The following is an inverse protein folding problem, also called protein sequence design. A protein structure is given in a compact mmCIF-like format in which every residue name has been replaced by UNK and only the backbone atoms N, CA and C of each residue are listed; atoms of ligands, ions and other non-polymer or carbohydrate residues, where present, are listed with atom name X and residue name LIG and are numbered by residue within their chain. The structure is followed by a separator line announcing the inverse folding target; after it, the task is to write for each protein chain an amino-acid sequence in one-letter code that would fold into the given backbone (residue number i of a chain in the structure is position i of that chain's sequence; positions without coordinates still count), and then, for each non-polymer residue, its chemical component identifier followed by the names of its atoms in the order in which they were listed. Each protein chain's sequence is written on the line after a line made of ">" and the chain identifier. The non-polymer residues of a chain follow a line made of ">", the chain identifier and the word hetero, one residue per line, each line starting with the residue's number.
data_IF_534752552899
#
_entry.id   IF_534752552899
#
_cell.length_a   1.000
_cell.length_b   1.000
_cell.length_c   1.000
_cell.angle_alpha   90.00
_cell.angle_beta   90.00
_cell.angle_gamma   90.00
#
_symmetry.space_group_name_H-M   'P 1'
#
loop_
_entity.id
_entity.type
_entity.pdbx_description
1 polymer ?
#
# COMPACT_ATOMS: atom_id res chain seq x y z
N UNK A 1 -4.76 -5.60 6.91
CA UNK A 1 -4.79 -6.38 5.72
C UNK A 1 -4.73 -5.70 4.49
N UNK A 2 -4.52 -4.60 4.03
CA UNK A 2 -4.43 -3.69 3.33
C UNK A 2 -3.27 -3.31 2.56
N UNK A 3 -2.10 -3.77 3.86
CA UNK A 3 -0.48 -3.23 3.44
C UNK A 3 0.12 -4.52 2.25
N UNK A 4 0.64 -4.01 1.21
CA UNK A 4 0.89 -5.70 0.21
C UNK A 4 2.60 -4.95 0.42
N UNK A 5 3.35 -5.94 0.57
CA UNK A 5 5.15 -5.83 0.48
C UNK A 5 5.84 -5.84 -0.72
N UNK A 6 6.76 -5.37 -0.60
CA UNK A 6 7.03 -5.00 -2.00
C UNK A 6 8.78 -5.96 -2.25
N UNK A 7 9.50 -6.74 -2.97
CA UNK A 7 10.78 -6.40 -3.24
C UNK A 7 10.76 -6.17 -4.80
N UNK A 8 12.16 -5.50 -4.86
CA UNK A 8 12.58 -4.81 -6.44
C UNK A 8 13.87 -5.41 -6.37
N UNK A 9 14.05 -5.66 -7.70
CA UNK A 9 15.78 -5.92 -8.22
C UNK A 9 16.21 -4.53 -8.52
N UNK A 10 17.25 -4.36 -8.19
CA UNK A 10 18.53 -3.21 -7.89
C UNK A 10 18.82 -2.63 -9.50
N UNK A 11 18.59 -3.59 -10.05
CA UNK A 11 19.08 -3.24 -12.17
C UNK A 11 18.34 -1.31 -12.42
N UNK A 12 19.41 -0.90 -13.10
CA UNK A 12 19.11 0.46 -13.37
C UNK A 12 18.46 0.00 -15.18
N UNK A 13 18.55 -1.32 -15.79
CA UNK A 13 18.07 -1.22 -16.95
C UNK A 13 16.55 -2.29 -17.12
N UNK A 14 16.21 -3.52 -16.33
CA UNK A 14 14.56 -4.17 -16.10
C UNK A 14 14.75 -4.06 -14.19
N UNK A 15 13.55 -3.21 -14.17
CA UNK A 15 13.33 -3.60 -12.70
C UNK A 15 12.52 -5.06 -12.87
N UNK A 16 12.63 -5.49 -12.10
CA UNK A 16 11.64 -6.68 -11.45
C UNK A 16 10.97 -6.49 -10.25
N UNK A 17 9.68 -6.47 -10.11
CA UNK A 17 9.03 -6.63 -8.80
C UNK A 17 8.14 -8.16 -8.19
N UNK A 18 8.19 -8.65 -6.85
CA UNK A 18 7.59 -9.53 -6.65
C UNK A 18 6.78 -8.22 -5.49
N UNK A 19 5.01 -9.10 -5.29
CA UNK A 19 4.43 -8.37 -4.87
C UNK A 19 4.00 -9.42 -3.60
N UNK A 20 3.48 -9.29 -2.51
CA UNK A 20 2.35 -10.25 -1.53
C UNK A 20 1.46 -9.54 -0.76
N UNK A 21 0.27 -10.09 0.02
CA UNK A 21 0.42 -9.61 1.14
C UNK A 21 0.95 -10.43 2.65
N UNK A 22 1.32 -9.87 3.54
CA UNK A 22 1.47 -10.69 5.01
C UNK A 22 0.51 -11.16 5.63
N UNK A 23 -0.02 -11.92 4.63
CA UNK A 23 -0.87 -12.65 5.48
C UNK A 23 -1.61 -14.15 4.86
N UNK A 24 -1.39 -14.97 5.23
CA UNK A 24 -1.66 -16.71 4.92
C UNK A 24 -3.48 -17.01 5.04
N UNK A 25 -3.61 -17.58 3.86
CA UNK A 25 -5.89 -18.03 4.16
C UNK A 25 -5.56 -19.62 4.46
N UNK A 26 -6.65 -19.54 5.32
CA UNK A 26 -6.76 -21.06 6.20
C UNK A 26 -8.30 -21.73 5.74
N UNK A 27 -8.40 -21.08 4.47
CA UNK A 27 -9.60 -21.70 3.66
C UNK A 27 -9.70 -21.25 2.37
N UNK A 28 -10.07 -22.18 1.49
CA UNK A 28 -10.47 -21.73 -0.10
C UNK A 28 -11.54 -20.66 -0.36
N UNK A 29 -12.17 -19.61 1.06
CA UNK A 29 -12.94 -18.99 0.43
C UNK A 29 -12.30 -17.61 0.34
N UNK A 30 -10.99 -17.55 1.16
CA UNK A 30 -10.02 -16.61 1.11
C UNK A 30 -10.51 -15.18 2.33
N UNK A 31 -11.22 -15.59 3.22
CA UNK A 31 -12.02 -15.16 3.89
C UNK A 31 -11.56 -13.98 4.86
N UNK A 32 -11.63 -12.81 5.08
CA UNK A 32 -10.26 -11.74 5.91
C UNK A 32 -10.31 -12.87 7.43
N UNK A 33 -11.59 -12.89 7.45
CA UNK A 33 -11.57 -13.69 9.19
C UNK A 33 -11.00 -15.17 9.39
N UNK A 34 -10.86 -15.97 8.43
CA UNK A 34 -10.03 -17.04 8.28
C UNK A 34 -8.41 -16.33 7.70
N UNK A 35 -7.89 -15.57 7.85
CA UNK A 35 -6.49 -15.09 7.61
C UNK A 35 -5.43 -14.84 8.90
N UNK A 36 -4.28 -15.20 9.11
CA UNK A 36 -3.24 -15.31 10.19
C UNK A 36 -2.57 -14.18 8.94
N UNK A 37 -1.29 -13.77 10.33
CA UNK A 37 -0.50 -13.02 9.68
C UNK A 37 0.99 -14.10 9.45
N UNK A 38 1.71 -13.53 8.13
CA UNK A 38 2.84 -13.91 8.13
C UNK A 38 3.92 -13.29 8.72
N UNK A 39 4.98 -14.26 9.00
CA UNK A 39 6.09 -13.29 9.45
C UNK A 39 7.09 -13.44 8.20
N UNK A 40 7.84 -12.82 8.06
CA UNK A 40 9.43 -12.65 7.12
C UNK A 40 10.68 -12.07 7.33
N UNK A 41 11.24 -13.00 7.60
CA UNK A 41 12.75 -13.06 7.67
C UNK A 41 13.66 -11.79 6.94
N UNK A 42 14.83 -11.47 7.43
CA UNK A 42 15.44 -10.35 6.60
C UNK A 42 16.34 -11.49 5.11
N UNK A 43 16.32 -10.87 4.17
CA UNK A 43 16.66 -11.58 2.93
C UNK A 43 18.42 -11.35 3.75
N UNK A 44 18.82 -13.18 2.91
CA UNK A 44 19.82 -13.46 2.62
C UNK A 44 20.56 -13.25 1.83
N UNK A 45 21.81 -12.39 1.21
CA UNK A 45 22.38 -12.54 0.12
C UNK A 45 23.41 -13.34 -0.05
N UNK A 46 23.95 -13.90 -1.57
CA UNK A 46 25.33 -14.65 -1.72
C UNK A 46 25.01 -16.07 -0.89
N UNK A 47 23.60 -16.75 -1.40
CA UNK A 47 23.27 -17.92 -1.51
C UNK A 47 23.95 -18.85 -2.40
N UNK A 48 24.41 -19.76 -1.81
CA UNK A 48 24.61 -20.79 -2.96
C UNK A 48 23.94 -21.85 -3.47
N UNK A 49 23.79 -22.43 -5.08
CA UNK A 49 22.53 -23.04 -5.98
C UNK A 49 22.85 -24.47 -5.69
N UNK A 50 24.12 -24.78 -4.82
CA UNK A 50 24.68 -25.91 -5.01
C UNK A 50 24.01 -27.43 -5.64
N UNK A 51 22.61 -27.66 -5.57
CA UNK A 51 21.70 -28.54 -6.02
C UNK A 51 20.72 -28.31 -6.33
N UNK A 52 20.34 -27.13 -7.02
CA UNK A 52 19.02 -26.85 -7.79
C UNK A 52 19.11 -26.83 -9.03
N UNK A 53 17.81 -27.48 -9.70
CA UNK A 53 17.70 -27.37 -11.33
C UNK A 53 18.12 -26.15 -11.85
N UNK A 54 17.85 -25.14 -11.30
CA UNK A 54 17.94 -23.60 -11.67
C UNK A 54 19.01 -23.54 -11.57
N UNK A 55 20.47 -24.03 -11.07
CA UNK A 55 21.76 -24.23 -11.61
C UNK A 55 22.12 -24.69 -12.71
N UNK A 56 21.31 -25.08 -13.44
CA UNK A 56 21.52 -25.25 -15.06
C UNK A 56 21.45 -24.31 -16.07
N UNK A 57 20.02 -23.78 -15.56
CA UNK A 57 19.53 -22.38 -16.53
C UNK A 57 20.06 -21.80 -16.12
N UNK A 58 20.20 -20.96 -14.74
CA UNK A 58 21.40 -19.76 -14.58
C UNK A 58 22.66 -19.55 -14.75
N UNK A 59 23.34 -20.96 -14.03
CA UNK A 59 24.93 -21.07 -15.48
C UNK A 59 24.76 -21.16 -16.72
N UNK A 60 23.62 -21.55 -17.36
CA UNK A 60 23.53 -20.73 -19.09
C UNK A 60 23.97 -19.54 -19.15
N UNK A 61 22.68 -18.54 -17.94
CA UNK A 61 22.57 -17.36 -18.99
C UNK A 61 23.47 -16.39 -17.65
N UNK A 62 24.17 -16.62 -16.73
CA UNK A 62 24.84 -15.74 -15.79
C UNK A 62 26.20 -17.23 -15.06
N UNK A 63 27.36 -16.14 -15.61
CA UNK A 63 28.66 -16.58 -15.03
C UNK A 63 28.74 -16.88 -13.53
N UNK A 64 28.19 -16.12 -12.40
CA UNK A 64 28.12 -16.14 -11.25
C UNK A 64 26.44 -15.58 -10.92
N UNK A 65 25.64 -16.34 -10.73
CA UNK A 65 24.42 -15.76 -10.42
C UNK A 65 24.21 -14.70 -8.71
N UNK A 66 24.19 -14.02 -8.91
CA UNK A 66 23.69 -13.60 -7.55
C UNK A 66 22.11 -13.53 -6.77
N UNK A 67 22.65 -14.99 -5.82
CA UNK A 67 21.03 -15.58 -5.42
C UNK A 67 20.65 -15.10 -3.69
N UNK A 68 19.77 -14.14 -3.68
CA UNK A 68 19.23 -14.22 -2.51
C UNK A 68 18.09 -15.12 -2.06
N UNK A 69 17.74 -15.13 -0.29
CA UNK A 69 16.64 -15.96 0.04
C UNK A 69 16.46 -15.37 1.30
N UNK A 70 14.95 -15.69 1.61
CA UNK A 70 14.29 -15.03 3.11
C UNK A 70 13.17 -16.09 3.35
N UNK A 71 13.09 -16.32 4.48
CA UNK A 71 12.74 -17.42 4.87
C UNK A 71 10.84 -16.95 4.94
N UNK A 72 9.73 -17.52 5.28
CA UNK A 72 8.50 -17.33 5.30
C UNK A 72 8.31 -17.69 6.21
N UNK A 73 7.49 -17.79 7.41
CA UNK A 73 7.17 -18.32 8.73
C UNK A 73 5.45 -18.51 8.95
N UNK A 74 4.63 -19.54 9.02
CA UNK A 74 2.74 -19.07 9.07
C UNK A 74 2.36 -19.31 10.53
N UNK A 75 1.53 -18.39 10.60
CA UNK A 75 1.03 -18.75 12.19
C UNK A 75 1.92 -18.22 13.48
N UNK A 76 1.72 -18.21 14.68
CA UNK A 76 1.54 -17.76 15.45
C UNK A 76 1.86 -18.96 16.35
N UNK A 77 2.82 -19.68 17.26
CA UNK A 77 3.02 -20.29 18.18
C UNK A 77 2.00 -20.74 18.91
N UNK A 78 1.62 -22.03 18.96
CA UNK A 78 0.36 -22.42 19.50
C UNK A 78 -1.36 -22.26 19.51
N UNK A 79 -1.23 -21.29 17.78
CA UNK A 79 -2.20 -21.65 17.17
C UNK A 79 -2.93 -22.76 16.78
N UNK A 80 -2.40 -23.51 16.52
CA UNK A 80 -2.51 -24.39 15.58
C UNK A 80 -2.74 -24.67 14.36
N UNK A 81 -2.10 -23.63 13.58
CA UNK A 81 -3.09 -23.00 12.40
C UNK A 81 -3.22 -23.76 11.38
N UNK A 82 -2.28 -24.80 10.74
CA UNK A 82 -2.49 -25.86 9.64
C UNK A 82 -2.68 -26.74 10.16
N UNK A 83 -2.48 -27.62 11.37
CA UNK A 83 -3.51 -28.66 12.23
C UNK A 83 -4.75 -28.49 12.65
N UNK A 84 -5.27 -26.88 12.57
CA UNK A 84 -6.67 -26.78 12.20
C UNK A 84 -7.56 -26.91 11.41
N UNK A 85 -6.84 -26.17 10.20
CA UNK A 85 -7.56 -25.99 8.68
C UNK A 85 -7.22 -26.65 7.78
N UNK A 86 -6.01 -27.67 7.81
CA UNK A 86 -5.09 -29.06 6.93
C UNK A 86 -5.57 -27.93 5.44
N UNK A 87 -5.32 -26.27 5.68
CA UNK A 87 -5.14 -25.88 4.35
C UNK A 87 -4.33 -24.88 4.50
N UNK A 88 -3.70 -24.38 3.92
CA UNK A 88 -2.16 -23.25 3.54
C UNK A 88 -2.62 -22.77 2.04
N UNK A 89 -2.65 -21.10 1.99
CA UNK A 89 -2.51 -20.66 1.08
C UNK A 89 -2.26 -18.99 0.99
N UNK A 90 -0.83 -18.89 0.20
CA UNK A 90 -0.33 -17.60 -0.06
C UNK A 90 -0.50 -17.39 -1.41
N UNK A 91 -0.31 -16.01 -2.01
CA UNK A 91 -0.52 -15.38 -3.26
C UNK A 91 0.90 -14.69 -3.19
N UNK A 92 1.73 -14.74 -4.59
CA UNK A 92 2.81 -13.85 -4.60
C UNK A 92 2.87 -13.64 -5.95
N UNK A 93 2.53 -12.55 -6.32
CA UNK A 93 2.85 -11.94 -8.00
C UNK A 93 4.36 -11.16 -8.32
N UNK A 94 4.82 -11.56 -9.33
CA UNK A 94 6.23 -12.11 -9.77
C UNK A 94 5.57 -11.06 -11.37
N UNK A 95 6.62 -9.96 -11.64
CA UNK A 95 6.08 -9.22 -12.79
C UNK A 95 8.13 -8.60 -12.99
N UNK A 96 8.05 -8.70 -14.65
CA UNK A 96 9.14 -7.84 -15.48
C UNK A 96 8.37 -6.32 -15.43
N UNK A 97 8.76 -5.42 -14.81
CA UNK A 97 8.71 -3.91 -14.43
C UNK A 97 8.14 -3.70 -12.97
N UNK A 98 7.80 -2.22 -13.23
CA UNK A 98 7.31 -1.54 -11.62
C UNK A 98 5.64 -2.36 -11.71
N UNK A 99 5.71 -3.01 -10.58
CA UNK A 99 4.58 -3.43 -10.13
C UNK A 99 3.52 -2.41 -9.42
N UNK A 100 3.09 -1.44 -9.73
CA UNK A 100 2.33 -0.39 -8.86
C UNK A 100 1.35 -1.00 -7.66
N UNK A 101 1.28 -0.70 -7.00
CA UNK A 101 1.05 -1.19 -5.86
C UNK A 101 0.01 -0.08 -4.76
N UNK A 102 0.35 0.53 -5.42
CA UNK A 102 -0.47 2.49 -4.03
C UNK A 102 -1.74 2.37 -4.83
N UNK A 103 -2.27 2.06 -6.07
CA UNK A 103 -3.67 2.60 -6.92
C UNK A 103 -4.77 3.08 -5.75
N UNK A 104 -5.10 1.90 -5.24
CA UNK A 104 -6.38 1.84 -3.87
C UNK A 104 -5.60 3.04 -3.49
N UNK A 105 -4.68 2.97 -2.49
CA UNK A 105 -4.55 3.93 -1.43
C UNK A 105 -4.33 5.11 -1.87
N UNK A 106 -3.85 5.58 -3.15
CA UNK A 106 -3.69 7.05 -3.70
C UNK A 106 -5.33 7.24 -3.74
N UNK A 107 -6.07 6.56 -4.68
CA UNK A 107 -7.50 6.75 -4.55
C UNK A 107 -8.38 7.20 -3.23
N UNK A 108 -8.08 6.71 -2.43
CA UNK A 108 -8.61 6.91 -0.67
C UNK A 108 -7.62 8.09 -0.36
N UNK A 109 -6.62 8.29 -0.68
CA UNK A 109 -6.08 9.70 -0.21
C UNK A 109 -6.72 10.81 -0.83
N UNK A 110 -6.86 10.58 -2.18
CA UNK A 110 -7.32 11.79 -3.06
C UNK A 110 -8.43 11.93 -2.39
N UNK A 111 -9.91 11.20 -2.25
CA UNK A 111 -11.31 11.39 -1.98
C UNK A 111 -11.47 12.02 -0.59
N UNK A 112 -10.63 11.55 0.38
CA UNK A 112 -9.97 12.11 1.81
C UNK A 112 -9.97 13.45 1.91
N UNK A 113 -8.42 13.66 0.52
CA UNK A 113 -8.36 15.65 0.92
C UNK A 113 -9.51 16.28 -0.31
N UNK A 114 -10.39 15.64 -0.71
CA UNK A 114 -11.28 16.51 -1.32
C UNK A 114 -12.69 16.32 -0.58
N UNK A 115 -13.00 15.54 0.30
CA UNK A 115 -13.85 15.35 1.35
C UNK A 115 -13.37 16.65 2.26
N UNK A 116 -12.61 16.96 2.84
CA UNK A 116 -11.87 18.11 3.70
C UNK A 116 -11.81 19.24 3.31
N UNK A 117 -11.37 19.45 1.73
CA UNK A 117 -11.36 20.52 0.90
C UNK A 117 -12.68 21.08 0.97
N UNK A 118 -13.63 20.17 0.14
CA UNK A 118 -14.76 21.38 -0.57
C UNK A 118 -15.69 21.92 0.60
N UNK A 119 -15.68 21.31 2.03
CA UNK A 119 -16.65 22.09 3.02
C UNK A 119 -15.39 22.80 3.59
N UNK A 120 -14.44 23.21 3.84
CA UNK A 120 -13.65 24.20 3.73
C UNK A 120 -14.21 25.11 3.11
N UNK A 121 -13.62 25.10 1.56
CA UNK A 121 -13.97 26.42 0.78
C UNK A 121 -15.58 26.36 0.78
N UNK A 122 -16.42 26.17 1.03
CA UNK A 122 -18.16 26.63 1.43
C UNK A 122 -18.01 27.36 2.57
N UNK A 123 -17.59 26.78 3.81
CA UNK A 123 -17.09 27.78 4.86
C UNK A 123 -16.01 29.14 4.77
N UNK A 124 -15.02 29.21 3.75
CA UNK A 124 -14.34 30.37 3.78
C UNK A 124 -15.06 31.25 2.63
N UNK A 125 -15.93 30.98 1.53
CA UNK A 125 -16.98 31.70 0.75
C UNK A 125 -17.83 32.38 1.41
N UNK A 126 -18.61 31.54 2.62
CA UNK A 126 -19.74 31.96 3.00
C UNK A 126 -19.04 33.09 4.14
N UNK A 127 -17.82 32.93 4.79
CA UNK A 127 -17.48 34.15 5.55
C UNK A 127 -17.27 35.36 5.04
N UNK A 128 -16.43 34.98 3.95
CA UNK A 128 -16.36 36.17 2.46
C UNK A 128 -17.48 36.92 2.55
N UNK A 129 -18.61 36.19 2.24
CA UNK A 129 -19.78 37.00 1.67
C UNK A 129 -19.96 37.81 2.82
N UNK A 130 -20.31 37.13 4.25
CA UNK A 130 -20.82 37.79 5.29
C UNK A 130 -20.15 39.42 6.10
N UNK A 131 -18.46 38.97 5.69
CA UNK A 131 -17.68 40.30 6.04
C UNK A 131 -18.41 41.35 5.23
N UNK A 132 -18.10 40.93 3.56
CA UNK A 132 -18.57 41.92 2.43
C UNK A 132 -20.03 42.37 3.14
N UNK A 133 -20.96 41.79 3.20
CA UNK A 133 -22.41 42.22 3.52
C UNK A 133 -22.52 43.23 4.79
N UNK A 134 -22.07 43.04 5.90
CA UNK A 134 -21.58 43.42 6.93
C UNK A 134 -20.83 44.75 6.98
N UNK A 135 -19.81 44.80 5.59
CA UNK A 135 -18.92 46.29 5.53
C UNK A 135 -20.26 47.09 4.44
N UNK A 136 -21.13 46.44 3.95
CA UNK A 136 -21.47 47.20 3.22
C UNK A 136 -22.67 47.90 3.61
N UNK A 137 -23.87 47.66 4.60
CA UNK A 137 -24.42 47.53 5.30
C UNK A 137 -24.10 48.42 6.68
N UNK A 138 -22.40 48.90 7.19
CA UNK A 138 -22.07 49.92 7.92
C UNK A 138 -22.12 51.11 6.99
N UNK A 139 -21.60 51.09 5.33
CA UNK A 139 -21.27 52.18 5.15
C UNK A 139 -23.06 52.84 4.26
N UNK A 140 -23.92 52.06 4.09
CA UNK A 140 -24.91 52.85 3.97
C UNK A 140 -25.20 53.87 5.27
N UNK A 141 -25.45 52.65 6.49
CA UNK A 141 -25.74 53.78 7.92
C UNK A 141 -25.06 55.08 7.99
N UNK A 142 -23.86 54.97 7.37
CA UNK A 142 -22.98 56.43 7.58
C UNK A 142 -23.43 58.08 6.78
N UNK A 143 -24.05 57.36 5.36
CA UNK A 143 -24.61 58.64 4.42
C UNK A 143 -26.03 59.24 5.25
N UNK A 144 -27.02 58.08 6.19
CA UNK A 144 -28.40 58.86 6.84
C UNK A 144 -27.82 59.54 7.78
N UNK A 145 -26.92 59.49 8.46
CA UNK A 145 -26.50 60.31 9.54
C UNK A 145 -25.84 61.65 9.23
N UNK A 146 -26.04 62.16 7.69
CA UNK A 146 -25.39 63.51 7.48
C UNK A 146 -26.19 64.25 6.81
N UNK A 147 -27.87 63.95 6.73
CA UNK A 147 -28.70 64.56 6.34
C UNK A 147 -29.63 65.46 7.19
N UNK A 148 -29.00 64.94 8.44
CA UNK A 148 -30.24 65.67 9.50
C UNK A 148 -29.32 67.26 10.05
#
# INVERSE_FOLDING_TARGET
>A
IFNVWQIKSLSSIYSSSMLWKPVVYQSVDRLVEKTTLMEIYDLKNNISLQKSIDQGIFNSFYVQPYVSAFNISFGRAKDGFFAKSNYTFIQFTAGLDILEVDSIKQFVRIALIVSLVLPGLVAFIAVIFIIKHRCSKRNISSYDVIQD
#
